data_IF_384042969090
#
_entry.id   IF_384042969090
#
_cell.length_a   1.000
_cell.length_b   1.000
_cell.length_c   1.000
_cell.angle_alpha   90.00
_cell.angle_beta   90.00
_cell.angle_gamma   90.00
#
_symmetry.space_group_name_H-M   'P 1'
#
loop_
_entity.id
_entity.type
_entity.pdbx_description
1 polymer ?
#
# COMPACT_ATOMS: atom_id res chain seq x y z
N UNK A 1 -58.07 2.64 -13.82
CA UNK A 1 -56.90 2.94 -14.49
C UNK A 1 -55.92 3.15 -13.79
N UNK A 2 -54.92 2.54 -13.62
CA UNK A 2 -53.94 3.13 -12.48
C UNK A 2 -53.16 4.31 -13.70
N UNK A 3 -53.96 5.39 -13.51
CA UNK A 3 -53.06 6.72 -14.27
C UNK A 3 -52.60 7.00 -13.40
N UNK A 4 -52.28 7.46 -12.24
CA UNK A 4 -51.49 8.41 -10.79
C UNK A 4 -50.16 7.53 -11.36
N UNK A 5 -49.70 6.10 -11.05
CA UNK A 5 -48.85 5.57 -10.17
C UNK A 5 -48.09 4.15 -11.17
N UNK A 6 -47.26 4.23 -12.26
CA UNK A 6 -47.29 3.53 -12.84
C UNK A 6 -45.67 2.29 -12.17
N UNK A 7 -46.47 1.57 -11.47
CA UNK A 7 -45.43 0.66 -10.45
C UNK A 7 -44.08 -0.26 -11.34
N UNK A 8 -44.78 -0.63 -12.93
CA UNK A 8 -43.70 -1.27 -13.48
C UNK A 8 -42.75 -0.58 -13.84
N UNK A 9 -42.65 0.48 -14.14
CA UNK A 9 -41.82 1.75 -14.12
C UNK A 9 -41.39 2.10 -13.28
N UNK A 10 -41.52 2.01 -11.93
CA UNK A 10 -40.94 1.95 -10.75
C UNK A 10 -40.11 1.37 -10.34
N UNK A 11 -40.65 0.31 -10.96
CA UNK A 11 -39.65 -1.46 -10.40
C UNK A 11 -38.46 -1.57 -10.99
N UNK A 12 -39.10 -0.94 -12.58
CA UNK A 12 -37.85 -1.07 -13.80
C UNK A 12 -36.48 -0.05 -13.00
N UNK A 13 -37.32 1.01 -13.32
CA UNK A 13 -35.99 2.27 -12.61
C UNK A 13 -35.12 2.09 -11.40
N UNK A 14 -35.76 1.27 -10.58
CA UNK A 14 -35.17 1.20 -9.17
C UNK A 14 -34.41 -0.55 -9.77
N UNK A 15 -34.64 -1.20 -10.01
CA UNK A 15 -33.48 -1.86 -11.06
C UNK A 15 -32.49 -1.76 -11.81
N UNK A 16 -32.48 -0.74 -12.73
CA UNK A 16 -31.79 0.07 -13.33
C UNK A 16 -30.83 1.13 -12.24
N UNK A 17 -31.11 1.67 -11.59
CA UNK A 17 -30.59 2.17 -10.29
C UNK A 17 -29.60 1.26 -9.55
N UNK A 18 -30.05 0.13 -9.23
CA UNK A 18 -29.03 -0.88 -8.41
C UNK A 18 -27.76 -1.14 -9.92
N UNK A 19 -28.28 -1.66 -10.39
CA UNK A 19 -27.12 -1.91 -11.79
C UNK A 19 -26.26 -0.85 -12.11
N UNK A 20 -26.64 0.26 -11.94
CA UNK A 20 -25.71 1.77 -12.40
C UNK A 20 -24.61 1.49 -10.96
N UNK A 21 -25.21 1.55 -10.17
CA UNK A 21 -24.35 1.46 -9.10
C UNK A 21 -23.40 -0.02 -8.97
N UNK A 22 -23.82 -0.79 -9.17
CA UNK A 22 -23.04 -2.11 -9.58
C UNK A 22 -22.00 -1.80 -10.69
N UNK A 23 -22.19 -0.95 -12.30
CA UNK A 23 -21.44 -0.26 -13.02
C UNK A 23 -20.11 0.05 -12.23
N UNK A 24 -20.66 1.63 -11.65
CA UNK A 24 -20.34 2.41 -11.21
C UNK A 24 -19.01 1.88 -9.97
N UNK A 25 -19.26 0.84 -9.14
CA UNK A 25 -18.08 0.12 -8.47
C UNK A 25 -17.12 -0.26 -9.06
N UNK A 26 -17.59 -1.61 -10.15
CA UNK A 26 -16.68 -2.03 -11.04
C UNK A 26 -15.86 -0.87 -11.68
N UNK A 27 -16.29 -0.01 -12.00
CA UNK A 27 -15.26 0.88 -13.10
C UNK A 27 -14.38 1.71 -11.99
N UNK A 28 -14.90 1.75 -10.50
CA UNK A 28 -14.10 2.12 -9.70
C UNK A 28 -12.89 1.60 -9.26
N UNK A 29 -12.93 0.54 -9.41
CA UNK A 29 -12.06 -0.97 -9.20
C UNK A 29 -10.89 -1.62 -10.33
N UNK A 30 -11.81 -1.18 -11.50
CA UNK A 30 -11.24 -1.05 -12.85
C UNK A 30 -9.67 -0.02 -12.84
N UNK A 31 -10.39 1.28 -12.63
CA UNK A 31 -9.77 2.93 -12.70
C UNK A 31 -8.68 2.56 -11.33
N UNK A 32 -9.09 2.22 -10.47
CA UNK A 32 -7.57 2.18 -9.22
C UNK A 32 -6.59 1.13 -9.12
N UNK A 33 -7.23 0.13 -10.09
CA UNK A 33 -6.52 -1.48 -10.15
C UNK A 33 -6.46 -2.17 -8.83
N UNK A 34 -7.34 -1.79 -8.03
CA UNK A 34 -7.31 -2.86 -6.49
C UNK A 34 -8.64 -3.26 -6.57
N UNK A 35 -8.41 -4.26 -5.69
CA UNK A 35 -9.65 -5.22 -5.48
C UNK A 35 -10.85 -4.46 -4.29
N UNK A 36 -10.02 -3.84 -3.49
CA UNK A 36 -10.88 -3.26 -2.10
C UNK A 36 -10.13 -1.60 -2.48
N UNK A 37 -11.43 -1.15 -2.85
CA UNK A 37 -11.02 0.36 -2.80
C UNK A 37 -11.67 1.20 -1.33
N UNK A 38 -12.76 0.45 -1.09
CA UNK A 38 -13.14 0.92 0.72
C UNK A 38 -13.38 0.10 1.58
N UNK A 39 -13.74 0.68 3.34
CA UNK A 39 -13.79 -0.40 3.52
C UNK A 39 -15.01 -1.38 3.87
N UNK A 40 -16.13 -0.68 3.21
CA UNK A 40 -17.22 -1.39 2.85
C UNK A 40 -17.10 -2.66 2.19
N UNK A 41 -16.11 -2.40 1.50
CA UNK A 41 -15.89 -3.71 0.01
C UNK A 41 -15.57 -4.86 0.87
N UNK A 42 -14.20 -4.92 1.88
CA UNK A 42 -13.43 -5.62 2.48
C UNK A 42 -12.89 -5.14 3.84
N UNK A 43 -13.47 -5.07 4.48
CA UNK A 43 -12.92 -4.41 6.01
C UNK A 43 -11.82 -5.10 6.59
N UNK A 44 -11.69 -6.05 6.82
CA UNK A 44 -10.71 -6.99 7.22
C UNK A 44 -9.32 -6.91 6.56
N UNK A 45 -9.71 -7.47 4.69
CA UNK A 45 -8.75 -7.64 3.80
C UNK A 45 -8.41 -6.29 3.72
N UNK A 46 -8.93 -5.09 4.02
CA UNK A 46 -8.27 -3.68 3.88
C UNK A 46 -7.20 -3.71 4.87
N UNK A 47 -7.45 -4.06 6.15
CA UNK A 47 -6.93 -3.75 7.35
C UNK A 47 -5.47 -4.60 7.43
N UNK A 48 -5.81 -5.72 6.66
CA UNK A 48 -4.30 -7.01 6.77
C UNK A 48 -3.15 -5.78 5.24
N UNK A 49 -4.27 -6.01 4.65
CA UNK A 49 -3.27 -5.14 3.29
C UNK A 49 -2.73 -3.99 4.01
N UNK A 50 -3.24 -3.06 4.60
CA UNK A 50 -2.57 -1.80 5.10
C UNK A 50 -1.76 -2.05 6.10
N UNK A 51 -1.79 -3.41 6.99
CA UNK A 51 -0.31 -3.96 8.13
C UNK A 51 0.56 -4.86 7.21
N UNK A 52 0.79 -4.74 5.98
CA UNK A 52 1.45 -5.86 5.23
C UNK A 52 2.19 -4.15 4.13
N UNK A 53 1.62 -3.11 4.20
CA UNK A 53 2.04 -1.86 3.36
C UNK A 53 2.75 -0.77 4.57
N UNK A 54 2.37 -1.18 5.84
CA UNK A 54 3.14 -0.73 7.13
C UNK A 54 4.41 -1.45 7.17
N UNK A 55 4.52 -2.89 7.06
CA UNK A 55 5.35 -4.13 7.71
C UNK A 55 6.52 -3.54 6.18
N UNK A 56 5.89 -3.04 4.91
CA UNK A 56 7.01 -3.18 4.01
C UNK A 56 7.70 -2.06 3.91
N UNK A 57 6.88 -1.06 4.17
CA UNK A 57 7.64 0.21 4.52
C UNK A 57 8.75 0.05 6.04
N UNK A 58 8.44 -0.64 6.93
CA UNK A 58 9.38 -0.85 8.08
C UNK A 58 10.41 -1.71 7.73
N UNK A 59 10.38 -2.42 6.84
CA UNK A 59 11.51 -2.97 6.08
C UNK A 59 12.44 -2.26 5.51
N UNK A 60 11.67 -1.60 4.38
CA UNK A 60 12.74 -0.79 3.66
C UNK A 60 13.67 -0.26 4.29
N UNK A 61 12.83 0.79 5.61
CA UNK A 61 13.87 1.73 6.83
C UNK A 61 14.47 0.73 6.99
N UNK A 62 14.31 -0.89 7.63
CA UNK A 62 15.66 -1.15 8.44
C UNK A 62 16.89 -1.60 7.43
N UNK A 63 16.35 -1.66 5.91
CA UNK A 63 17.43 -2.35 4.96
C UNK A 63 17.94 -1.04 4.78
N UNK A 64 17.36 0.14 4.66
CA UNK A 64 18.68 1.44 4.82
C UNK A 64 19.34 1.71 5.95
N UNK A 65 18.73 1.24 7.09
CA UNK A 65 19.66 1.63 8.37
C UNK A 65 20.74 0.16 8.57
N UNK A 66 20.82 -0.76 7.92
CA UNK A 66 21.39 -1.40 7.63
C UNK A 66 22.98 -1.27 6.87
N UNK A 67 22.32 -0.77 5.39
CA UNK A 67 23.02 -0.49 4.54
C UNK A 67 23.71 1.15 5.16
N UNK A 68 23.43 1.88 5.90
CA UNK A 68 24.23 3.05 6.74
C UNK A 68 24.88 2.35 7.71
N UNK A 69 24.93 1.19 8.78
CA UNK A 69 25.33 0.54 9.46
C UNK A 69 26.87 -0.18 8.86
N UNK A 70 26.56 -0.74 7.43
CA UNK A 70 27.44 -1.10 6.94
C UNK A 70 28.79 -0.32 6.34
N UNK A 71 28.23 1.15 6.05
CA UNK A 71 28.81 2.15 5.44
C UNK A 71 29.64 2.78 6.60
N UNK A 72 29.30 2.98 7.95
CA UNK A 72 29.78 3.57 9.35
C UNK A 72 30.68 1.95 9.69
N UNK A 73 30.84 1.00 9.30
CA UNK A 73 31.78 -0.31 9.70
C UNK A 73 32.63 0.03 8.67
N UNK A 74 32.32 0.05 7.01
CA UNK A 74 33.33 0.41 6.27
C UNK A 74 34.36 1.21 6.94
N UNK A 75 34.06 2.22 7.22
CA UNK A 75 34.24 3.86 7.21
C UNK A 75 35.66 3.65 8.27
N UNK A 76 34.84 2.99 9.39
CA UNK A 76 35.48 2.70 10.71
C UNK A 76 37.03 1.55 10.20
N UNK A 77 36.84 0.55 9.76
CA UNK A 77 37.93 -0.54 9.43
C UNK A 77 38.47 0.70 8.14
N UNK A 78 38.63 1.60 7.06
CA UNK A 78 39.25 2.08 7.05
C UNK A 78 40.35 3.09 7.56
N UNK A 79 39.72 3.64 8.50
CA UNK A 79 40.12 4.96 9.84
C UNK A 79 41.29 3.93 10.75
N UNK A 80 40.69 2.66 10.89
CA UNK A 80 42.09 1.72 11.67
C UNK A 80 42.54 1.87 10.84
N UNK A 81 42.68 0.75 9.42
CA UNK A 81 43.83 0.71 8.61
C UNK A 81 45.30 1.46 8.95
N UNK A 82 44.77 2.82 8.71
CA UNK A 82 45.44 3.39 8.55
C UNK A 82 45.93 4.26 10.12
N UNK A 83 45.66 3.92 11.18
CA UNK A 83 45.63 3.62 12.63
C UNK A 83 47.14 2.89 12.46
N UNK A 84 46.77 1.80 12.07
CA UNK A 84 47.91 0.67 12.32
C UNK A 84 48.93 0.30 11.34
N UNK A 85 49.00 1.44 10.31
CA UNK A 85 50.40 1.50 9.16
C UNK A 85 51.03 2.60 10.00
N UNK A 86 50.13 3.80 10.56
CA UNK A 86 51.09 4.66 11.30
C UNK A 86 51.70 3.68 12.59
N UNK A 87 51.07 3.38 13.34
CA UNK A 87 51.91 2.35 14.61
C UNK A 87 52.97 1.64 13.84
N UNK A 88 52.84 1.01 13.08
CA UNK A 88 54.10 -0.17 12.29
C UNK A 88 55.00 0.65 11.80
N UNK A 89 54.42 2.11 11.28
CA UNK A 89 55.58 3.16 11.01
C UNK A 89 56.74 3.88 12.03
N UNK A 90 56.05 3.61 13.20
CA UNK A 90 56.98 4.19 14.37
C UNK A 90 57.61 3.24 15.22
N UNK A 91 57.53 1.83 14.71
CA UNK A 91 58.83 0.66 15.06
C UNK A 91 59.81 0.49 14.27
#
# INVERSE_FOLDING_TARGET
MVINHNISAMFAHRQLQINNRHVDKNMEKLASGERINRAGDDASGLAVSEKMRAQIRGLQSAERNAEDGISFIQTTEGYLQETQDILHRLR
#
